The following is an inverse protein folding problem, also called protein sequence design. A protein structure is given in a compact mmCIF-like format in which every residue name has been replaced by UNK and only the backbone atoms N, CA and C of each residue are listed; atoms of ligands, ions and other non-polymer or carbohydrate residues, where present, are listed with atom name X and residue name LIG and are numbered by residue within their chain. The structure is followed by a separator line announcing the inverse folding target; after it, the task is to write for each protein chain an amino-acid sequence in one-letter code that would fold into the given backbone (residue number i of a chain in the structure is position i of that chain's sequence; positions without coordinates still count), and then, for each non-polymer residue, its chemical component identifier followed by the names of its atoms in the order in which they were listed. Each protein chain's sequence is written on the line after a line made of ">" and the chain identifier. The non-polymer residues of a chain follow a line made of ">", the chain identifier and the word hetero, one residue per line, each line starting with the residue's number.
data_IF_838682000573
#
_entry.id   IF_838682000573
#
_cell.length_a   1.000
_cell.length_b   1.000
_cell.length_c   1.000
_cell.angle_alpha   90.00
_cell.angle_beta   90.00
_cell.angle_gamma   90.00
#
_symmetry.space_group_name_H-M   'P 1'
#
loop_
_entity.id
_entity.type
_entity.pdbx_description
1 polymer ?
#
# COMPACT_ATOMS: atom_id res chain seq x y z
N UNK A 1 -5.83 45.71 25.20
CA UNK A 1 -4.84 44.59 25.25
C UNK A 1 -4.37 44.51 23.81
N UNK A 2 -3.81 44.54 22.74
CA UNK A 2 -3.26 43.97 21.39
C UNK A 2 -4.12 42.46 21.21
N UNK A 3 -4.58 42.73 20.18
CA UNK A 3 -4.86 41.18 20.01
C UNK A 3 -4.01 40.63 18.92
N UNK A 4 -3.53 39.25 19.43
CA UNK A 4 -2.80 38.31 18.68
C UNK A 4 -3.62 37.56 17.82
N UNK A 5 -2.97 37.94 16.19
CA UNK A 5 -3.61 36.63 14.78
C UNK A 5 -3.49 35.67 15.80
N UNK A 6 -4.95 34.57 16.30
CA UNK A 6 -4.54 33.30 15.95
C UNK A 6 -4.32 33.19 14.56
N UNK A 7 -3.09 32.76 14.36
CA UNK A 7 -2.98 31.79 12.76
C UNK A 7 -3.46 30.51 13.30
N UNK A 8 -4.48 30.64 12.29
CA UNK A 8 -5.23 29.07 12.32
C UNK A 8 -4.80 28.68 11.15
N UNK A 9 -3.34 28.17 11.58
CA UNK A 9 -2.85 26.68 10.59
C UNK A 9 -3.94 25.81 10.21
N UNK A 10 -5.04 25.99 9.56
CA UNK A 10 -6.27 24.63 9.00
C UNK A 10 -5.07 23.61 8.45
N UNK A 11 -4.78 22.53 8.97
CA UNK A 11 -3.77 21.38 9.26
C UNK A 11 -5.16 20.88 7.67
N UNK A 12 -4.40 21.00 6.17
CA UNK A 12 -4.92 20.18 5.40
C UNK A 12 -4.35 19.08 5.36
N UNK A 13 -5.64 17.81 5.23
CA UNK A 13 -5.19 16.92 5.01
C UNK A 13 -4.29 16.56 3.72
N UNK A 14 -3.32 15.29 4.17
CA UNK A 14 -2.84 15.07 3.00
C UNK A 14 -3.06 13.50 2.56
N UNK A 15 -3.25 13.41 1.19
CA UNK A 15 -3.66 11.98 0.94
C UNK A 15 -2.31 11.56 -0.22
N UNK A 16 -1.30 10.50 0.20
CA UNK A 16 -0.89 9.64 -0.40
C UNK A 16 -1.20 8.23 -1.33
N UNK A 17 -0.89 8.51 -2.57
CA UNK A 17 -1.05 7.51 -3.38
C UNK A 17 0.06 6.93 -4.21
N UNK A 18 0.29 5.73 -3.57
CA UNK A 18 1.40 5.02 -4.57
C UNK A 18 1.01 3.74 -4.62
N UNK A 19 1.71 3.26 -5.94
CA UNK A 19 1.61 1.70 -6.31
C UNK A 19 2.87 1.01 -5.95
N UNK A 20 2.89 -0.05 -5.49
CA UNK A 20 4.01 -0.97 -5.07
C UNK A 20 4.12 -2.07 -5.14
N UNK A 21 4.91 -2.73 -6.36
CA UNK A 21 5.48 -4.02 -6.55
C UNK A 21 5.36 -4.61 -4.68
N UNK A 22 4.57 -5.78 -5.11
CA UNK A 22 4.84 -6.86 -3.83
C UNK A 22 5.22 -8.33 -3.95
N UNK A 23 5.75 -9.17 -3.31
CA UNK A 23 6.01 -10.24 -3.34
C UNK A 23 5.32 -10.99 -1.95
N UNK A 24 5.53 -12.05 -1.99
CA UNK A 24 4.21 -12.75 -1.03
C UNK A 24 4.57 -14.25 -1.34
N UNK A 25 5.13 -14.95 -0.18
CA UNK A 25 5.15 -16.32 0.02
C UNK A 25 4.49 -16.73 1.45
N UNK A 26 4.02 -18.01 1.93
CA UNK A 26 3.69 -18.63 3.44
C UNK A 26 4.29 -19.60 3.31
N UNK A 27 5.56 -20.57 2.58
CA UNK A 27 6.07 -21.37 2.66
C UNK A 27 5.42 -22.61 2.30
N UNK A 28 3.95 -22.70 2.10
CA UNK A 28 3.01 -23.68 1.88
C UNK A 28 2.55 -23.23 0.60
N UNK A 29 2.30 -22.23 -0.34
CA UNK A 29 2.06 -22.05 -1.17
C UNK A 29 3.02 -21.45 -2.24
N UNK A 30 2.92 -21.46 -3.54
CA UNK A 30 3.80 -21.07 -4.47
C UNK A 30 4.11 -18.79 -4.15
N UNK A 31 5.17 -19.02 -4.46
CA UNK A 31 5.32 -17.19 -4.38
C UNK A 31 4.51 -16.70 -5.41
N UNK A 32 3.75 -15.49 -4.79
CA UNK A 32 2.49 -14.34 -5.64
C UNK A 32 3.93 -13.42 -5.46
N UNK A 33 3.83 -12.86 -7.06
CA UNK A 33 3.94 -11.46 -7.28
C UNK A 33 2.81 -10.53 -7.87
N UNK A 34 3.03 -8.95 -7.66
CA UNK A 34 1.98 -8.48 -7.76
C UNK A 34 1.86 -6.69 -7.99
N UNK A 35 1.28 -6.23 -8.18
CA UNK A 35 1.08 -4.63 -7.74
C UNK A 35 -0.59 -4.60 -6.48
N UNK A 36 -0.35 -3.33 -6.11
CA UNK A 36 -1.08 -3.07 -5.16
C UNK A 36 -1.00 -1.39 -5.16
N UNK A 37 -2.19 -0.82 -5.24
CA UNK A 37 -2.34 0.85 -4.81
C UNK A 37 -2.39 0.78 -3.05
N UNK A 38 -1.51 1.93 -2.58
CA UNK A 38 -1.97 2.32 -1.14
C UNK A 38 -2.24 3.82 -1.16
N UNK A 39 -3.45 3.99 -0.59
CA UNK A 39 -4.26 5.08 0.10
C UNK A 39 -3.35 5.14 1.00
N UNK A 40 -2.73 6.59 1.63
CA UNK A 40 -2.91 6.87 3.20
C UNK A 40 -3.14 8.23 3.45
N UNK A 41 -4.46 8.35 4.24
CA UNK A 41 -5.35 9.58 4.48
C UNK A 41 -4.85 9.77 6.17
N UNK A 42 -4.00 11.16 5.63
CA UNK A 42 -3.92 11.42 7.51
C UNK A 42 -5.37 12.06 7.49
N UNK A 43 -6.15 11.95 8.57
CA UNK A 43 -7.30 12.43 9.36
C UNK A 43 -6.96 13.01 10.68
N UNK A 44 -7.67 14.10 11.13
CA UNK A 44 -7.42 15.25 12.31
C UNK A 44 -6.36 16.34 12.36
N UNK A 45 -7.35 17.01 12.55
CA UNK A 45 -6.50 18.34 13.16
C UNK A 45 -6.77 18.88 14.77
N UNK A 46 -5.71 18.49 15.58
CA UNK A 46 -6.22 18.91 17.21
C UNK A 46 -4.73 19.58 17.01
N UNK A 47 -4.44 20.72 17.49
CA UNK A 47 -3.19 21.53 17.83
C UNK A 47 -2.36 21.07 19.23
N UNK A 48 -2.79 19.62 20.02
CA UNK A 48 -2.59 19.27 21.37
C UNK A 48 -2.52 18.30 21.49
N UNK A 49 -2.56 16.85 20.19
CA UNK A 49 -2.56 16.05 20.12
C UNK A 49 -1.47 14.68 19.42
N UNK A 50 0.12 14.47 20.03
CA UNK A 50 0.79 14.04 19.48
C UNK A 50 0.37 12.55 18.02
N UNK A 51 -1.07 12.57 18.07
CA UNK A 51 -1.64 11.18 17.15
C UNK A 51 -2.00 11.86 16.19
N UNK A 52 -1.46 11.42 14.81
CA UNK A 52 -2.05 11.55 13.40
C UNK A 52 -2.72 10.38 13.55
N UNK A 53 -3.81 10.64 13.06
CA UNK A 53 -4.70 9.56 12.73
C UNK A 53 -4.49 9.25 11.25
N UNK A 54 -4.07 7.56 10.45
CA UNK A 54 -3.75 7.41 9.88
C UNK A 54 -5.19 6.72 9.43
N UNK A 55 -6.01 7.19 8.04
CA UNK A 55 -6.82 5.41 7.40
C UNK A 55 -5.90 5.31 6.08
N UNK A 56 -6.00 3.78 6.35
CA UNK A 56 -5.16 3.03 5.28
C UNK A 56 -6.02 2.21 4.33
N UNK A 57 -5.73 2.82 3.06
CA UNK A 57 -6.59 1.34 2.22
C UNK A 57 -5.41 0.56 1.56
N UNK A 58 -5.45 -0.35 1.29
CA UNK A 58 -4.60 -0.99 -0.02
C UNK A 58 -5.49 -1.83 -0.67
N UNK A 59 -5.13 -1.46 -2.11
CA UNK A 59 -6.04 -2.43 -2.97
C UNK A 59 -5.08 -3.17 -4.09
N UNK A 60 -5.70 -4.60 -4.14
CA UNK A 60 -4.52 -5.13 -4.35
C UNK A 60 -5.06 -5.13 -6.36
N UNK A 61 -3.96 -4.64 -7.51
CA UNK A 61 -4.46 -4.05 -8.98
C UNK A 61 -3.78 -5.48 -9.14
N UNK A 62 -3.21 -6.23 -9.45
CA UNK A 62 -2.55 -7.64 -9.81
C UNK A 62 -1.62 -8.66 -8.83
N UNK A 63 -2.01 -9.88 -9.21
CA UNK A 63 -1.50 -10.90 -8.82
C UNK A 63 -0.77 -12.14 -9.65
N UNK A 64 0.06 -12.47 -9.60
CA UNK A 64 1.04 -13.93 -10.90
C UNK A 64 1.44 -15.13 -9.84
N UNK A 65 1.35 -16.56 -9.89
CA UNK A 65 1.79 -17.09 -9.46
C UNK A 65 3.26 -17.30 -10.66
N UNK A 66 4.28 -18.11 -10.01
CA UNK A 66 5.44 -18.70 -10.48
C UNK A 66 5.05 -19.35 -12.69
N UNK A 67 5.27 -18.98 -13.52
CA UNK A 67 5.20 -19.10 -15.32
C UNK A 67 4.50 -18.15 -15.30
N UNK A 68 4.09 -16.78 -14.71
CA UNK A 68 3.03 -15.64 -15.35
C UNK A 68 1.74 -16.58 -14.69
N UNK A 69 1.15 -16.80 -14.40
CA UNK A 69 0.01 -17.27 -14.19
C UNK A 69 -0.62 -16.68 -13.18
N UNK A 70 -1.74 -15.65 -13.54
CA UNK A 70 -2.96 -14.90 -12.98
C UNK A 70 -3.56 -15.55 -11.92
N UNK A 71 -3.52 -14.88 -11.09
CA UNK A 71 -3.88 -15.77 -9.42
C UNK A 71 -4.64 -14.07 -9.15
N UNK A 72 -5.50 -12.82 -9.81
CA UNK A 72 -6.29 -11.76 -9.70
C UNK A 72 -7.76 -12.48 -8.93
N UNK A 73 -8.71 -13.11 -9.57
CA UNK A 73 -9.83 -13.65 -9.51
C UNK A 73 -10.10 -13.93 -7.91
N UNK A 74 -8.82 -15.34 -7.97
CA UNK A 74 -8.50 -16.04 -6.85
C UNK A 74 -8.44 -14.89 -5.61
N UNK A 75 -7.16 -14.18 -5.21
CA UNK A 75 -6.91 -13.66 -4.50
C UNK A 75 -8.02 -12.70 -3.89
N UNK A 76 -8.97 -12.19 -4.85
CA UNK A 76 -9.93 -11.19 -4.64
C UNK A 76 -11.37 -11.96 -3.77
N UNK A 77 -11.18 -13.42 -3.92
CA UNK A 77 -12.13 -14.42 -3.87
C UNK A 77 -12.30 -14.94 -2.28
N UNK A 78 -10.48 -15.00 -2.40
CA UNK A 78 -10.15 -15.31 -1.02
C UNK A 78 -9.78 -14.14 0.13
N UNK A 79 -10.71 -14.33 0.95
CA UNK A 79 -10.35 -13.09 2.31
C UNK A 79 -9.20 -13.18 3.02
N UNK A 80 -8.67 -14.53 2.85
CA UNK A 80 -7.35 -14.47 4.02
C UNK A 80 -6.25 -14.21 3.43
N UNK A 81 -6.05 -14.96 1.91
CA UNK A 81 -4.77 -14.28 0.89
C UNK A 81 -5.37 -13.19 0.99
N UNK A 82 -5.90 -12.64 0.37
CA UNK A 82 -6.27 -11.16 0.13
C UNK A 82 -5.96 -10.07 1.24
N UNK A 83 -5.91 -10.06 2.48
CA UNK A 83 -5.67 -9.50 3.20
C UNK A 83 -4.06 -9.64 3.55
N UNK A 84 -3.73 -10.83 3.23
CA UNK A 84 -2.27 -11.23 3.21
C UNK A 84 -1.08 -10.39 2.29
N UNK A 85 -1.78 -10.43 0.87
CA UNK A 85 -1.18 -9.55 0.32
C UNK A 85 -1.46 -8.04 0.42
N UNK A 86 -2.29 -7.70 1.07
CA UNK A 86 -2.37 -6.38 1.42
C UNK A 86 -1.41 -5.90 2.49
N UNK A 87 -1.39 -6.84 3.40
CA UNK A 87 0.01 -6.66 4.78
C UNK A 87 1.00 -6.98 3.75
N UNK A 88 1.28 -7.33 3.07
CA UNK A 88 2.89 -7.51 2.42
C UNK A 88 3.02 -5.83 1.63
N UNK A 89 1.83 -5.90 0.93
CA UNK A 89 2.49 -4.74 0.16
C UNK A 89 2.55 -3.38 0.83
N UNK A 90 1.64 -3.18 1.93
CA UNK A 90 2.05 -2.25 2.80
C UNK A 90 3.64 -2.18 3.58
N UNK A 91 3.95 -3.12 3.93
CA UNK A 91 5.19 -3.38 4.10
C UNK A 91 6.26 -3.27 3.51
N UNK A 92 5.99 -3.74 1.76
CA UNK A 92 7.30 -3.23 0.83
C UNK A 92 7.08 -1.49 0.93
N UNK A 93 5.91 -1.09 1.33
CA UNK A 93 6.06 0.64 1.03
C UNK A 93 6.49 0.99 2.01
N UNK A 94 6.82 0.93 3.51
CA UNK A 94 7.16 0.76 4.50
C UNK A 94 8.94 0.60 4.73
N UNK A 95 9.63 -0.47 3.63
CA UNK A 95 10.62 -1.38 4.27
C UNK A 95 10.48 -1.73 2.59
N UNK A 96 10.81 -0.74 1.84
CA UNK A 96 11.23 -1.39 0.17
C UNK A 96 12.28 -2.78 0.16
N UNK A 97 11.98 -3.34 -0.91
CA UNK A 97 13.11 -5.16 -0.89
C UNK A 97 14.53 -3.94 -1.22
N UNK A 98 15.56 -4.60 -0.80
CA UNK A 98 17.03 -4.66 -1.59
C UNK A 98 16.97 -4.77 -3.17
N UNK A 99 16.25 -6.33 -3.09
CA UNK A 99 16.11 -6.79 -4.61
C UNK A 99 14.70 -5.83 -4.93
N UNK A 100 14.41 -5.55 -5.74
CA UNK A 100 12.67 -4.74 -7.05
C UNK A 100 12.57 -6.32 -7.22
N UNK A 101 10.60 -6.30 -6.71
CA UNK A 101 9.94 -7.24 -7.49
C UNK A 101 10.05 -7.15 -8.71
N UNK A 102 10.41 -8.35 -9.72
CA UNK A 102 10.16 -8.30 -10.82
C UNK A 102 8.57 -8.59 -11.39
N UNK A 103 7.61 -8.11 -11.68
CA UNK A 103 6.77 -8.34 -12.26
C UNK A 103 6.74 -9.09 -14.13
N UNK A 104 5.49 -10.31 -14.03
CA UNK A 104 5.46 -10.67 -15.44
C UNK A 104 5.15 -9.41 -16.42
N UNK A 105 6.01 -9.81 -17.43
CA UNK A 105 5.66 -8.82 -18.71
C UNK A 105 6.17 -7.43 -18.64
N UNK A 106 6.88 -7.39 -17.63
CA UNK A 106 7.65 -6.06 -18.05
C UNK A 106 8.82 -6.07 -18.83
N UNK A 107 8.96 -7.19 -19.81
CA UNK A 107 10.02 -7.07 -20.81
C UNK A 107 9.43 -5.61 -21.23
N UNK A 108 10.97 -4.65 -20.97
CA UNK A 108 10.86 -3.56 -21.92
C UNK A 108 10.93 -3.79 -23.55
N UNK A 109 9.76 -3.43 -24.22
CA UNK A 109 9.74 -3.85 -26.04
C UNK A 109 10.98 -2.79 -26.29
N UNK A 110 11.81 -3.19 -26.75
CA UNK A 110 13.17 -2.68 -27.26
C UNK A 110 12.79 -2.00 -28.75
#
# INVERSE_FOLDING_TARGET
>A
MPEYPCEHRQNTPRVVYETVAYRYSDGENATLVGEAEIVIETIGGAADSNVNLYAVRVDILSAFAPGNIDMYDRVICDRVLRAALEKAALLFYFHPPEIPVQLPGLMPEW
#
